data_IF_902613701851
#
_entry.id   IF_902613701851
#
_cell.length_a   1.000
_cell.length_b   1.000
_cell.length_c   1.000
_cell.angle_alpha   90.00
_cell.angle_beta   90.00
_cell.angle_gamma   90.00
#
_symmetry.space_group_name_H-M   'P 1'
#
loop_
_entity.id
_entity.type
_entity.pdbx_description
1 polymer ?
#
# COMPACT_ATOMS: atom_id res chain seq x y z
N UNK A 1 -43.92 -2.42 18.90
CA UNK A 1 -42.31 -2.01 17.69
C UNK A 1 -41.81 -2.62 17.75
N UNK A 2 -40.70 -3.61 16.79
CA UNK A 2 -39.64 -3.89 16.75
C UNK A 2 -38.36 -2.81 16.39
N UNK A 3 -37.61 -2.98 18.26
CA UNK A 3 -36.60 -2.64 18.10
C UNK A 3 -35.55 -2.38 16.85
N UNK A 4 -35.04 -1.10 16.66
CA UNK A 4 -33.91 -0.25 15.43
C UNK A 4 -32.96 -1.78 15.51
N UNK A 5 -32.38 -2.22 16.57
CA UNK A 5 -31.55 -3.70 16.81
C UNK A 5 -32.19 -4.86 16.17
N UNK A 6 -33.26 -5.38 16.17
CA UNK A 6 -33.97 -6.10 15.14
C UNK A 6 -34.08 -6.34 14.42
N UNK A 7 -34.31 -4.75 13.35
CA UNK A 7 -33.72 -4.53 12.15
C UNK A 7 -33.15 -4.44 11.60
N UNK A 8 -31.77 -4.08 12.58
CA UNK A 8 -30.58 -4.28 11.70
C UNK A 8 -29.78 -5.49 11.73
N UNK A 9 -30.24 -6.19 12.78
CA UNK A 9 -30.45 -7.62 12.66
C UNK A 9 -30.74 -8.28 11.34
N UNK A 10 -31.96 -8.04 10.92
CA UNK A 10 -32.79 -8.64 10.03
C UNK A 10 -32.30 -8.12 8.81
N UNK A 11 -31.64 -7.37 8.73
CA UNK A 11 -31.31 -6.36 7.38
C UNK A 11 -29.86 -7.17 7.20
N UNK A 12 -28.84 -7.19 8.19
CA UNK A 12 -27.65 -8.05 8.46
C UNK A 12 -27.95 -9.26 7.61
N UNK A 13 -28.82 -10.29 8.40
CA UNK A 13 -28.95 -11.42 8.13
C UNK A 13 -29.79 -11.45 6.47
N UNK A 14 -30.32 -10.71 6.46
CA UNK A 14 -30.72 -10.75 4.46
C UNK A 14 -29.58 -10.18 3.95
N UNK A 15 -28.82 -9.48 3.94
CA UNK A 15 -27.88 -9.54 3.07
C UNK A 15 -26.70 -10.38 3.20
N UNK A 16 -26.58 -11.31 4.35
CA UNK A 16 -25.68 -12.27 4.30
C UNK A 16 -26.05 -13.33 3.43
N UNK A 17 -27.65 -13.57 3.84
CA UNK A 17 -27.95 -14.76 2.67
C UNK A 17 -27.86 -14.15 0.97
N UNK A 18 -28.47 -13.72 0.78
CA UNK A 18 -28.08 -12.81 -0.38
C UNK A 18 -26.65 -12.90 -0.82
N UNK A 19 -26.17 -12.41 -0.16
CA UNK A 19 -24.43 -12.77 -0.37
C UNK A 19 -24.11 -14.20 -0.52
N UNK A 20 -24.28 -14.89 0.54
CA UNK A 20 -23.97 -16.24 0.41
C UNK A 20 -24.49 -17.11 -0.89
N UNK A 21 -25.94 -16.36 -1.37
CA UNK A 21 -26.47 -17.17 -2.50
C UNK A 21 -25.97 -17.02 -3.60
N UNK A 22 -25.39 -15.58 -3.85
CA UNK A 22 -24.38 -15.55 -4.70
C UNK A 22 -23.18 -15.72 -4.63
N UNK A 23 -22.31 -16.32 -4.11
CA UNK A 23 -21.08 -16.78 -3.83
C UNK A 23 -21.34 -18.41 -4.09
N UNK A 24 -22.46 -18.77 -3.65
CA UNK A 24 -22.99 -20.14 -4.01
C UNK A 24 -22.86 -20.60 -5.63
N UNK A 25 -23.37 -19.49 -5.80
CA UNK A 25 -24.05 -19.58 -7.75
C UNK A 25 -21.96 -19.15 -8.01
N UNK A 26 -21.69 -18.24 -8.14
CA UNK A 26 -20.22 -17.83 -8.49
C UNK A 26 -19.27 -19.53 -8.77
N UNK A 27 -19.26 -19.79 -7.14
CA UNK A 27 -18.70 -21.27 -7.25
C UNK A 27 -19.39 -22.36 -7.77
N UNK A 28 -20.53 -22.38 -8.18
CA UNK A 28 -21.41 -23.56 -9.58
C UNK A 28 -20.92 -23.10 -10.37
N UNK A 29 -20.83 -21.73 -10.96
CA UNK A 29 -20.39 -21.14 -12.42
C UNK A 29 -18.80 -21.06 -12.59
N UNK A 30 -17.80 -21.05 -11.67
CA UNK A 30 -16.27 -21.00 -11.71
C UNK A 30 -16.34 -23.14 -11.83
N UNK A 31 -16.91 -24.00 -11.23
CA UNK A 31 -16.47 -25.17 -11.08
C UNK A 31 -16.93 -25.60 -12.94
N UNK A 32 -18.41 -25.10 -13.10
CA UNK A 32 -18.64 -25.36 -14.57
C UNK A 32 -17.58 -24.97 -15.87
N UNK A 33 -16.86 -23.83 -15.50
CA UNK A 33 -16.07 -22.79 -16.51
C UNK A 33 -14.79 -24.32 -16.57
N UNK A 34 -14.00 -24.95 -15.07
CA UNK A 34 -13.30 -25.08 -15.52
C UNK A 34 -13.75 -27.14 -15.64
N UNK A 35 -14.73 -27.57 -15.70
CA UNK A 35 -14.82 -29.03 -16.35
C UNK A 35 -15.06 -28.46 -17.99
N UNK A 36 -15.48 -27.49 -18.39
CA UNK A 36 -15.98 -27.12 -19.69
C UNK A 36 -14.44 -26.70 -20.59
N UNK A 37 -13.31 -26.04 -19.48
CA UNK A 37 -11.92 -26.46 -20.08
C UNK A 37 -11.30 -27.37 -19.68
N UNK A 38 -11.34 -27.89 -19.41
CA UNK A 38 -10.95 -29.56 -19.13
C UNK A 38 -11.32 -30.27 -20.07
N UNK A 39 -12.56 -30.23 -20.62
CA UNK A 39 -13.25 -31.40 -21.40
C UNK A 39 -13.32 -30.85 -22.85
N UNK A 40 -13.03 -29.25 -23.00
CA UNK A 40 -12.16 -28.85 -24.20
C UNK A 40 -10.32 -29.11 -24.80
N UNK A 41 -9.69 -29.55 -23.46
CA UNK A 41 -8.40 -30.08 -23.51
C UNK A 41 -8.70 -31.01 -24.00
N UNK A 42 -9.56 -31.97 -23.46
CA UNK A 42 -9.16 -33.61 -23.81
C UNK A 42 -9.49 -34.32 -25.21
N UNK A 43 -10.70 -33.13 -25.31
CA UNK A 43 -11.13 -32.70 -26.94
C UNK A 43 -9.80 -32.77 -27.89
N UNK A 44 -9.29 -31.41 -27.71
CA UNK A 44 -8.30 -31.17 -28.14
C UNK A 44 -7.17 -31.70 -28.09
N UNK A 45 -6.95 -32.58 -27.05
CA UNK A 45 -5.84 -33.39 -26.88
C UNK A 45 -6.24 -35.00 -27.81
N UNK A 46 -7.45 -34.81 -27.96
CA UNK A 46 -7.80 -36.57 -28.83
C UNK A 46 -7.79 -35.99 -30.24
N UNK A 47 -8.34 -35.25 -30.23
CA UNK A 47 -8.05 -34.72 -31.83
C UNK A 47 -6.87 -34.54 -32.32
N UNK A 48 -5.92 -34.48 -31.83
CA UNK A 48 -4.84 -34.01 -31.98
C UNK A 48 -3.84 -35.69 -32.17
N UNK A 49 -4.25 -36.40 -31.32
CA UNK A 49 -3.89 -37.78 -31.17
C UNK A 49 -3.33 -38.29 -32.96
N UNK A 50 -4.17 -38.45 -34.03
CA UNK A 50 -4.08 -38.81 -34.76
C UNK A 50 -3.12 -38.02 -35.77
N UNK A 51 -2.92 -36.93 -35.41
CA UNK A 51 -1.70 -36.05 -35.81
C UNK A 51 -0.34 -36.41 -35.66
N UNK A 52 -0.29 -36.91 -34.27
CA UNK A 52 0.65 -37.65 -33.66
C UNK A 52 1.05 -38.89 -34.23
N UNK A 53 0.03 -39.48 -35.29
CA UNK A 53 0.18 -40.61 -35.47
C UNK A 53 0.71 -40.82 -36.97
N UNK A 54 0.84 -39.53 -37.47
CA UNK A 54 1.68 -39.11 -39.00
C UNK A 54 2.66 -38.91 -39.34
N UNK A 55 3.81 -40.09 -39.20
CA UNK A 55 4.90 -39.65 -39.22
C UNK A 55 5.16 -38.96 -40.81
N UNK A 56 6.10 -37.61 -40.66
CA UNK A 56 6.56 -36.82 -41.34
C UNK A 56 8.06 -37.01 -40.77
N UNK A 57 8.81 -37.89 -41.82
CA UNK A 57 10.50 -38.07 -40.98
C UNK A 57 11.14 -37.15 -41.39
N UNK A 58 11.11 -36.54 -40.32
CA UNK A 58 12.86 -35.81 -40.17
C UNK A 58 12.96 -34.61 -39.68
N UNK A 59 11.72 -33.94 -39.22
CA UNK A 59 11.60 -32.89 -38.08
C UNK A 59 11.02 -32.68 -37.03
N UNK A 60 10.53 -34.22 -36.51
CA UNK A 60 9.53 -34.17 -35.35
C UNK A 60 10.62 -34.12 -34.00
N UNK A 61 12.09 -34.60 -34.44
CA UNK A 61 12.45 -35.14 -32.76
C UNK A 61 12.76 -33.44 -32.36
N UNK A 62 13.00 -32.63 -33.00
CA UNK A 62 13.53 -31.20 -32.57
C UNK A 62 12.19 -30.77 -32.21
N UNK A 63 10.96 -30.60 -32.96
CA UNK A 63 9.97 -30.00 -32.40
C UNK A 63 9.23 -30.30 -31.26
N UNK A 64 9.70 -31.75 -30.85
CA UNK A 64 8.84 -32.37 -29.77
C UNK A 64 9.84 -32.18 -28.34
N UNK A 65 11.32 -31.98 -29.17
CA UNK A 65 12.17 -31.87 -28.20
C UNK A 65 11.73 -30.23 -27.69
N UNK A 66 11.56 -29.82 -28.29
CA UNK A 66 11.14 -27.50 -28.33
C UNK A 66 10.18 -27.61 -27.46
N UNK A 67 9.01 -28.37 -27.72
CA UNK A 67 7.76 -28.35 -27.09
C UNK A 67 7.85 -29.10 -25.46
N UNK A 68 8.54 -29.64 -25.45
CA UNK A 68 8.91 -30.83 -24.11
C UNK A 68 9.82 -29.33 -23.25
N UNK A 69 10.84 -29.30 -23.91
CA UNK A 69 11.47 -27.95 -23.32
C UNK A 69 10.69 -26.58 -22.91
N UNK A 70 9.88 -26.23 -23.91
CA UNK A 70 8.79 -25.04 -23.36
C UNK A 70 8.06 -25.44 -22.12
N UNK A 71 7.51 -26.81 -22.34
CA UNK A 71 6.40 -27.12 -21.25
C UNK A 71 7.20 -27.67 -19.34
N UNK A 72 8.53 -28.66 -19.85
CA UNK A 72 9.45 -28.30 -18.59
C UNK A 72 9.43 -26.92 -18.08
N UNK A 73 10.04 -25.96 -19.46
CA UNK A 73 10.30 -24.40 -18.38
C UNK A 73 9.13 -23.48 -17.76
N UNK A 74 7.83 -23.90 -18.13
CA UNK A 74 6.76 -23.95 -17.69
C UNK A 74 6.37 -24.47 -16.52
N UNK A 75 6.61 -25.53 -16.38
CA UNK A 75 6.29 -26.22 -14.99
C UNK A 75 7.52 -25.47 -13.93
N UNK A 76 8.08 -25.44 -14.36
CA UNK A 76 9.84 -24.99 -13.46
C UNK A 76 9.32 -23.65 -12.86
N UNK A 77 8.90 -22.83 -13.75
CA UNK A 77 8.38 -21.55 -13.99
C UNK A 77 7.01 -21.56 -12.78
N UNK A 78 6.08 -22.30 -13.01
CA UNK A 78 4.84 -22.44 -12.37
C UNK A 78 5.45 -22.68 -10.57
N UNK A 79 6.62 -23.94 -10.63
CA UNK A 79 6.94 -24.31 -9.76
C UNK A 79 7.52 -23.35 -8.93
N UNK A 80 8.99 -22.53 -9.19
CA UNK A 80 9.13 -21.35 -8.49
C UNK A 80 8.08 -20.14 -8.15
N UNK A 81 6.87 -19.66 -8.54
CA UNK A 81 5.96 -19.33 -8.17
C UNK A 81 5.63 -19.68 -7.07
N UNK A 82 4.68 -20.96 -6.98
CA UNK A 82 3.90 -21.43 -6.20
C UNK A 82 4.81 -21.59 -5.18
N UNK A 83 6.43 -21.57 -4.99
CA UNK A 83 7.37 -21.82 -4.22
C UNK A 83 7.27 -20.16 -3.26
N UNK A 84 7.99 -19.36 -4.08
CA UNK A 84 7.62 -17.97 -4.19
C UNK A 84 6.15 -17.64 -3.23
N UNK A 85 5.19 -17.91 -3.17
CA UNK A 85 3.71 -17.80 -2.74
C UNK A 85 3.67 -18.85 -1.68
N UNK A 86 4.29 -19.25 -1.19
CA UNK A 86 4.46 -19.68 0.05
C UNK A 86 5.60 -19.25 0.76
N UNK A 87 6.58 -18.81 0.70
CA UNK A 87 7.72 -18.60 1.49
C UNK A 87 6.82 -17.20 1.87
N UNK A 88 6.48 -16.38 1.03
CA UNK A 88 5.67 -14.85 1.29
C UNK A 88 4.80 -14.97 2.15
N UNK A 89 4.24 -15.99 2.40
CA UNK A 89 3.32 -15.84 3.75
C UNK A 89 3.82 -16.25 5.12
N UNK A 90 4.94 -16.71 5.02
CA UNK A 90 5.69 -16.56 6.44
C UNK A 90 6.41 -15.36 6.30
N UNK A 91 6.60 -14.11 5.27
CA UNK A 91 7.09 -12.74 5.88
C UNK A 91 6.18 -11.96 6.66
N UNK A 92 7.18 -11.82 7.79
CA UNK A 92 6.08 -11.05 8.85
C UNK A 92 7.09 -9.25 9.17
N UNK A 93 7.96 -9.24 7.70
CA UNK A 93 8.60 -7.84 7.88
C UNK A 93 8.40 -7.16 6.73
N UNK A 94 8.35 -5.94 5.96
CA UNK A 94 8.44 -5.26 4.86
C UNK A 94 9.96 -5.48 4.36
N UNK A 95 10.91 -5.67 5.12
CA UNK A 95 12.30 -6.19 4.64
C UNK A 95 12.98 -7.21 4.39
N UNK A 96 12.14 -8.48 4.37
CA UNK A 96 12.35 -9.81 3.98
C UNK A 96 11.42 -9.86 3.28
N UNK A 97 9.92 -9.28 2.90
CA UNK A 97 9.35 -9.30 1.54
C UNK A 97 9.96 -8.84 0.51
N UNK A 98 10.60 -7.64 0.68
CA UNK A 98 11.50 -7.00 0.10
C UNK A 98 12.87 -8.27 -0.79
N UNK A 99 13.27 -8.29 0.56
CA UNK A 99 14.59 -9.65 0.04
C UNK A 99 14.04 -10.63 -1.17
N UNK A 100 12.60 -11.22 0.15
CA UNK A 100 11.98 -12.37 -1.60
C UNK A 100 11.86 -12.26 -2.52
N UNK A 101 11.32 -10.94 -2.56
CA UNK A 101 10.31 -10.44 -3.95
C UNK A 101 11.94 -10.16 -4.90
N UNK A 102 12.74 -9.63 -4.27
CA UNK A 102 14.46 -9.12 -5.28
C UNK A 102 15.06 -10.49 -5.71
N UNK A 103 15.17 -11.96 -4.99
CA UNK A 103 15.63 -13.23 -5.01
C UNK A 103 14.67 -13.62 -6.17
N UNK A 104 13.07 -13.88 -5.67
CA UNK A 104 12.40 -14.27 -6.64
C UNK A 104 12.19 -13.85 -7.87
N UNK A 105 12.59 -12.39 -8.26
CA UNK A 105 12.71 -11.68 -9.81
C UNK A 105 13.78 -11.96 -10.12
N UNK A 106 14.73 -12.49 -9.63
CA UNK A 106 16.42 -13.06 -10.35
C UNK A 106 16.25 -14.26 -10.90
N UNK A 107 14.77 -15.30 -10.64
CA UNK A 107 14.65 -16.32 -11.64
C UNK A 107 14.20 -16.22 -12.73
N UNK A 108 13.70 -14.81 -12.94
CA UNK A 108 12.68 -14.47 -13.80
C UNK A 108 13.51 -13.77 -14.82
N UNK A 109 14.00 -12.46 -14.42
CA UNK A 109 15.42 -11.21 -14.93
C UNK A 109 16.74 -11.96 -14.67
N UNK A 110 17.45 -11.69 -15.96
CA UNK A 110 18.91 -11.66 -15.52
C UNK A 110 19.73 -10.93 -14.16
N UNK A 111 19.13 -9.88 -15.15
CA UNK A 111 19.48 -8.82 -13.87
C UNK A 111 18.46 -7.53 -13.37
N UNK A 112 18.63 -7.60 -11.92
CA UNK A 112 17.10 -6.88 -11.56
C UNK A 112 18.00 -6.01 -10.21
N UNK A 113 17.47 -4.64 -10.35
CA UNK A 113 17.60 -3.85 -9.03
C UNK A 113 16.59 -3.07 -8.53
N UNK A 114 15.99 -3.00 -6.81
CA UNK A 114 15.45 -2.56 -6.21
C UNK A 114 16.14 -0.79 -6.00
N UNK A 115 14.76 -0.36 -5.92
CA UNK A 115 14.49 1.39 -5.92
C UNK A 115 13.28 1.32 -4.57
N UNK A 116 13.61 1.99 -3.95
CA UNK A 116 12.60 2.60 -2.67
C UNK A 116 12.22 3.68 -2.85
N UNK A 117 11.31 3.85 -2.72
CA UNK A 117 10.40 5.13 -3.02
C UNK A 117 9.87 5.74 -1.97
N UNK A 118 10.58 7.12 -1.37
CA UNK A 118 10.74 7.98 -0.27
C UNK A 118 10.48 9.25 -0.76
N UNK A 119 9.52 9.91 -0.09
CA UNK A 119 8.82 11.38 -0.99
C UNK A 119 8.85 11.25 -2.37
N UNK A 120 9.81 12.62 -2.70
CA UNK A 120 10.28 12.46 -4.47
C UNK A 120 10.79 12.49 -4.56
N UNK A 121 11.80 11.03 -3.77
CA UNK A 121 13.30 10.69 -4.07
C UNK A 121 12.74 9.03 -3.98
N UNK A 122 14.00 8.43 -4.89
CA UNK A 122 14.50 7.03 -5.44
C UNK A 122 15.38 6.77 -4.38
N UNK A 123 15.88 6.16 -3.59
CA UNK A 123 16.78 5.86 -2.57
C UNK A 123 17.50 3.89 -3.64
N UNK A 124 18.67 3.46 -3.89
CA UNK A 124 19.06 1.96 -3.97
C UNK A 124 19.09 1.63 -3.05
N UNK A 125 18.50 0.12 -3.19
CA UNK A 125 18.29 -1.08 -2.23
C UNK A 125 19.17 -1.74 -2.22
N UNK A 126 19.06 -3.12 -3.05
CA UNK A 126 19.62 -3.84 -3.91
C UNK A 126 19.98 -3.97 -4.86
N UNK A 127 20.53 -4.62 -5.38
CA UNK A 127 20.55 -5.02 -6.87
C UNK A 127 21.20 -6.67 -7.44
N UNK A 128 20.82 -7.41 -8.05
CA UNK A 128 21.02 -9.07 -8.15
C UNK A 128 21.78 -9.06 -10.01
N UNK A 129 22.60 -9.78 -10.20
CA UNK A 129 22.88 -10.07 -11.60
C UNK A 129 23.54 -9.35 -11.80
N UNK A 130 24.02 -8.03 -11.63
CA UNK A 130 25.13 -6.77 -12.19
C UNK A 130 26.64 -7.37 -11.18
N UNK A 131 27.61 -6.98 -11.69
CA UNK A 131 28.95 -7.02 -11.17
C UNK A 131 28.85 -6.24 -10.21
N UNK A 132 29.63 -6.52 -9.14
CA UNK A 132 29.81 -5.82 -7.82
C UNK A 132 30.22 -4.90 -7.65
N UNK A 133 30.97 -3.87 -8.34
CA UNK A 133 31.07 -2.58 -8.25
C UNK A 133 29.70 -1.62 -9.38
N UNK A 134 28.91 -2.36 -9.93
CA UNK A 134 27.46 -1.69 -10.57
C UNK A 134 26.27 -2.11 -8.95
N UNK A 135 26.46 -3.33 -8.88
CA UNK A 135 25.52 -3.27 -7.87
C UNK A 135 26.04 -2.35 -6.70
N UNK A 136 27.19 -1.98 -6.17
CA UNK A 136 27.56 -0.96 -5.75
C UNK A 136 27.37 0.35 -5.53
N UNK A 137 27.14 0.64 -6.65
CA UNK A 137 26.89 1.99 -7.29
C UNK A 137 25.33 2.15 -7.40
N UNK A 138 24.58 1.23 -7.69
CA UNK A 138 23.10 1.16 -8.16
C UNK A 138 22.60 1.15 -6.34
N UNK A 139 22.95 0.54 -5.55
CA UNK A 139 22.63 0.58 -4.23
C UNK A 139 22.95 2.01 -3.54
N UNK A 140 23.91 2.75 -4.02
CA UNK A 140 24.77 3.90 -3.04
C UNK A 140 23.75 4.72 -3.97
N UNK A 141 23.02 4.60 -5.14
CA UNK A 141 22.51 5.96 -5.61
C UNK A 141 21.16 6.56 -4.69
N UNK A 142 21.02 7.52 -4.35
CA UNK A 142 19.97 8.54 -4.37
C UNK A 142 19.60 9.29 -5.26
N UNK A 143 18.44 9.74 -5.97
CA UNK A 143 17.83 10.84 -6.96
C UNK A 143 16.70 11.02 -6.38
N UNK A 144 16.26 12.68 -7.47
CA UNK A 144 14.56 12.83 -7.54
C UNK A 144 14.03 11.86 -8.66
N UNK A 145 12.96 11.59 -8.18
CA UNK A 145 11.83 10.76 -9.32
C UNK A 145 11.91 11.47 -10.72
N UNK A 146 11.88 12.74 -10.82
CA UNK A 146 12.03 13.39 -12.03
C UNK A 146 12.96 12.98 -13.10
N UNK A 147 14.35 12.70 -12.08
CA UNK A 147 15.48 12.39 -12.76
C UNK A 147 15.49 10.77 -14.18
N UNK A 148 14.44 9.96 -13.47
CA UNK A 148 14.44 8.53 -14.41
C UNK A 148 13.09 8.80 -14.44
N UNK A 149 13.03 8.92 -15.40
CA UNK A 149 11.63 8.65 -16.66
C UNK A 149 10.86 7.63 -16.53
N UNK A 150 11.81 6.05 -16.91
CA UNK A 150 11.20 5.22 -17.10
C UNK A 150 11.05 4.46 -15.77
N UNK A 151 11.60 4.98 -14.39
CA UNK A 151 11.21 4.54 -12.71
C UNK A 151 10.08 5.19 -12.49
N UNK A 152 10.22 7.04 -12.75
CA UNK A 152 8.84 7.14 -12.48
C UNK A 152 7.46 7.30 -13.30
N UNK A 153 7.38 6.77 -14.71
CA UNK A 153 6.90 6.73 -15.44
C UNK A 153 6.21 4.67 -14.68
N UNK A 154 7.06 3.82 -14.08
CA UNK A 154 6.63 3.29 -13.70
C UNK A 154 5.65 3.23 -12.51
N UNK A 155 6.27 4.19 -11.34
CA UNK A 155 5.34 4.37 -10.22
C UNK A 155 3.85 5.44 -10.78
N UNK A 156 3.28 5.50 -12.30
CA UNK A 156 2.30 5.94 -12.40
C UNK A 156 1.52 5.04 -13.30
N UNK A 157 2.17 3.82 -13.21
CA UNK A 157 1.30 2.75 -14.33
C UNK A 157 1.21 1.83 -13.35
N UNK A 158 0.32 0.97 -13.64
CA UNK A 158 -0.12 -0.72 -13.02
C UNK A 158 0.74 -1.63 -13.79
N UNK A 159 1.20 -1.40 -15.11
CA UNK A 159 2.05 -2.38 -16.11
C UNK A 159 3.44 -1.99 -16.28
N UNK A 160 4.53 -2.69 -16.72
CA UNK A 160 5.74 -2.44 -16.76
C UNK A 160 6.00 -0.97 -17.68
N UNK A 161 6.32 -0.40 -17.16
CA UNK A 161 7.32 0.66 -18.31
C UNK A 161 8.57 -0.13 -18.99
N UNK A 162 8.90 0.22 -20.23
CA UNK A 162 10.35 -0.83 -20.79
C UNK A 162 10.75 1.16 -21.86
N UNK A 163 11.94 0.82 -21.82
CA UNK A 163 13.14 1.85 -22.16
C UNK A 163 13.49 0.63 -23.37
N UNK A 164 14.01 1.09 -24.42
CA UNK A 164 14.78 0.69 -25.65
C UNK A 164 16.37 1.21 -24.93
N UNK A 165 17.02 2.30 -24.56
CA UNK A 165 17.91 2.68 -23.96
C UNK A 165 17.93 3.29 -22.52
N UNK A 166 18.83 3.89 -21.70
CA UNK A 166 19.12 4.60 -20.70
C UNK A 166 19.56 5.99 -21.23
N UNK A 167 19.37 6.43 -22.24
CA UNK A 167 19.96 7.76 -23.30
C UNK A 167 19.02 8.98 -22.27
N UNK A 168 17.96 8.79 -21.38
CA UNK A 168 17.46 10.04 -21.12
C UNK A 168 17.62 9.94 -19.66
N UNK A 169 17.96 8.48 -18.89
CA UNK A 169 18.33 8.82 -17.95
C UNK A 169 19.99 8.83 -17.00
N UNK A 170 19.69 9.65 -17.31
CA UNK A 170 21.39 10.24 -16.97
C UNK A 170 21.80 9.61 -15.50
N UNK A 171 21.36 9.29 -14.49
CA UNK A 171 21.54 8.56 -13.72
C UNK A 171 22.07 7.30 -13.20
N UNK A 172 20.73 6.44 -14.00
CA UNK A 172 21.08 5.45 -13.85
C UNK A 172 21.87 4.76 -15.30
N UNK A 173 22.21 5.11 -16.17
CA UNK A 173 23.36 5.11 -17.08
C UNK A 173 24.30 5.33 -16.40
N UNK A 174 24.55 6.37 -15.80
CA UNK A 174 26.48 6.64 -15.23
C UNK A 174 26.38 5.24 -14.09
N UNK A 175 25.37 4.65 -13.47
CA UNK A 175 25.60 3.88 -12.63
C UNK A 175 25.87 2.59 -13.29
N UNK A 176 25.31 1.81 -14.08
CA UNK A 176 25.31 0.65 -15.15
C UNK A 176 26.31 0.85 -15.92
N UNK A 177 26.19 1.95 -16.58
CA UNK A 177 27.32 1.97 -17.52
C UNK A 177 26.71 1.66 -19.09
N UNK A 178 27.42 1.07 -20.18
CA UNK A 178 27.18 0.83 -21.48
C UNK A 178 27.32 -0.31 -21.79
N UNK A 179 27.41 -1.45 -20.71
CA UNK A 179 27.79 -2.91 -20.77
C UNK A 179 26.57 -3.72 -20.85
N UNK A 180 25.49 -3.16 -20.29
CA UNK A 180 24.42 -3.70 -20.10
C UNK A 180 23.36 -3.59 -21.20
N UNK A 181 22.66 -4.78 -21.70
CA UNK A 181 21.89 -5.03 -23.15
C UNK A 181 20.62 -4.35 -22.95
N UNK A 182 19.86 -3.72 -23.45
CA UNK A 182 18.29 -3.09 -23.80
C UNK A 182 17.52 -4.69 -23.99
N UNK A 183 16.48 -4.65 -23.91
CA UNK A 183 15.62 -3.13 -23.12
C UNK A 183 15.90 -3.88 -21.21
N UNK A 184 15.20 -1.96 -21.15
CA UNK A 184 15.13 -1.79 -19.57
C UNK A 184 13.69 -2.25 -19.39
N UNK A 185 13.28 -2.84 -17.98
CA UNK A 185 12.19 -2.80 -17.72
C UNK A 185 12.44 -2.18 -16.21
N UNK A 186 10.83 -1.48 -15.84
CA UNK A 186 10.57 -0.84 -14.93
C UNK A 186 9.71 -1.46 -14.46
N UNK A 187 9.05 -1.81 -13.15
CA UNK A 187 7.28 -2.35 -12.90
C UNK A 187 7.56 -1.37 -11.34
N UNK A 188 6.34 -1.12 -10.43
CA UNK A 188 5.94 -0.31 -9.45
C UNK A 188 5.26 -1.26 -8.76
N UNK A 189 5.90 -1.35 -7.48
CA UNK A 189 5.79 -2.54 -5.95
C UNK A 189 4.83 -1.25 -5.42
N UNK A 190 3.56 -1.39 -5.28
CA UNK A 190 2.62 -0.90 -4.75
C UNK A 190 1.92 -2.05 -3.52
N UNK A 191 1.84 -1.03 -2.04
CA UNK A 191 0.74 -1.30 -0.83
C UNK A 191 -0.37 -0.36 -0.93
N UNK A 192 -1.47 -0.56 -0.87
CA UNK A 192 -2.53 -0.13 -0.50
C UNK A 192 -2.77 1.26 -1.85
N UNK A 193 -2.35 0.88 -2.98
CA UNK A 193 -2.67 2.06 -3.83
C UNK A 193 -1.65 3.22 -3.93
N UNK A 194 -0.02 3.21 -3.11
CA UNK A 194 0.52 4.09 -2.80
C UNK A 194 2.31 3.28 -3.33
N UNK A 195 2.44 3.69 -3.88
CA UNK A 195 4.10 2.88 -4.43
C UNK A 195 4.74 2.51 -3.60
N UNK A 196 5.84 1.81 -3.40
CA UNK A 196 6.29 1.77 -2.20
C UNK A 196 7.92 1.48 -2.65
N UNK A 197 8.45 0.42 -3.12
CA UNK A 197 9.45 0.62 -4.12
C UNK A 197 9.15 0.56 -6.28
N UNK A 198 10.35 0.52 -6.63
CA UNK A 198 10.44 -0.34 -7.87
C UNK A 198 11.64 -0.57 -8.59
N UNK A 199 10.92 -2.01 -9.19
CA UNK A 199 11.89 -2.83 -9.89
C UNK A 199 12.64 -2.24 -10.96
N UNK A 200 13.95 -2.28 -11.50
CA UNK A 200 14.47 -2.14 -12.35
C UNK A 200 15.22 -3.70 -13.19
N UNK A 201 14.97 -3.78 -14.35
CA UNK A 201 15.05 -5.33 -15.15
C UNK A 201 16.01 -4.88 -16.16
N UNK A 202 16.61 -5.68 -16.21
CA UNK A 202 17.28 -5.86 -17.77
C UNK A 202 17.63 -7.04 -18.19
N UNK A 203 17.96 -7.61 -19.81
CA UNK A 203 18.63 -8.68 -20.13
C UNK A 203 19.93 -8.80 -20.01
N UNK A 204 20.19 -10.34 -20.16
CA UNK A 204 21.69 -10.33 -21.26
C UNK A 204 21.99 -11.04 -21.97
N UNK A 205 22.79 -11.14 -22.91
CA UNK A 205 23.45 -12.03 -24.24
C UNK A 205 22.48 -13.12 -24.50
N UNK A 206 22.29 -13.76 -23.10
CA UNK A 206 21.70 -15.35 -22.91
C UNK A 206 20.29 -15.58 -22.60
N UNK A 207 19.71 -14.71 -21.49
CA UNK A 207 18.49 -14.65 -20.92
C UNK A 207 17.63 -13.60 -21.44
N UNK A 208 16.44 -13.55 -21.35
CA UNK A 208 15.55 -12.48 -21.54
C UNK A 208 14.59 -12.10 -19.95
N UNK A 209 13.64 -11.30 -20.24
CA UNK A 209 12.84 -10.93 -19.02
C UNK A 209 11.75 -11.78 -19.21
N UNK A 210 11.34 -12.66 -18.17
CA UNK A 210 9.67 -12.73 -17.84
C UNK A 210 8.93 -12.23 -17.48
N UNK A 211 8.42 -11.28 -18.54
CA UNK A 211 7.63 -9.60 -17.50
C UNK A 211 6.67 -10.60 -17.01
N UNK A 212 5.76 -11.62 -17.29
CA UNK A 212 4.57 -11.99 -16.79
C UNK A 212 4.72 -12.53 -15.40
N UNK A 213 5.78 -13.42 -15.52
CA UNK A 213 6.11 -14.00 -13.38
C UNK A 213 6.44 -13.02 -12.81
N UNK A 214 7.49 -11.82 -13.13
CA UNK A 214 7.71 -10.44 -12.67
C UNK A 214 6.74 -9.66 -11.98
N UNK A 215 5.72 -9.83 -13.07
CA UNK A 215 4.37 -8.98 -12.55
C UNK A 215 3.56 -9.60 -11.82
N UNK A 216 3.13 -11.49 -11.63
CA UNK A 216 2.36 -12.10 -10.75
C UNK A 216 3.48 -11.85 -9.33
N UNK A 217 5.09 -11.85 -9.50
CA UNK A 217 5.82 -12.07 -8.19
C UNK A 217 5.42 -10.68 -7.27
N UNK A 218 5.55 -9.52 -8.16
CA UNK A 218 5.28 -7.70 -7.97
C UNK A 218 3.29 -7.88 -7.51
N UNK A 219 2.89 -8.26 -8.11
CA UNK A 219 1.30 -8.61 -7.76
C UNK A 219 0.97 -8.66 -6.21
N UNK A 220 1.76 -10.47 -5.89
CA UNK A 220 1.76 -10.69 -4.68
C UNK A 220 2.24 -10.32 -3.30
N UNK A 221 3.78 -9.71 -3.79
CA UNK A 221 4.59 -9.03 -2.94
C UNK A 221 3.71 -7.62 -2.26
N UNK A 222 3.17 -7.12 -3.10
CA UNK A 222 2.14 -6.14 -3.35
C UNK A 222 1.03 -6.44 -2.14
N UNK A 223 0.52 -7.86 -2.17
CA UNK A 223 -0.86 -8.00 -1.75
C UNK A 223 -0.49 -8.27 -0.01
N UNK A 224 0.74 -9.40 0.08
CA UNK A 224 1.62 -9.40 1.24
C UNK A 224 1.76 -8.61 2.02
N UNK A 225 2.71 -7.22 1.49
CA UNK A 225 3.00 -5.78 2.24
C UNK A 225 1.29 -4.85 2.30
N UNK A 226 0.39 -5.44 1.84
CA UNK A 226 -0.95 -4.15 1.92
C UNK A 226 -1.40 -5.28 3.46
N UNK A 227 -1.90 -6.74 3.54
CA UNK A 227 -1.64 -7.23 4.81
C UNK A 227 -1.47 -7.24 6.04
N UNK A 228 0.56 -7.27 5.65
CA UNK A 228 0.93 -6.64 6.76
C UNK A 228 0.79 -5.34 7.32
N UNK A 229 0.08 -4.41 6.46
CA UNK A 229 -0.12 -3.06 6.95
C UNK A 229 -1.38 -3.15 7.61
N UNK A 230 -1.99 -3.79 6.70
CA UNK A 230 -3.77 -4.09 7.51
C UNK A 230 -3.66 -5.05 8.77
N UNK A 231 -2.27 -5.80 9.41
CA UNK A 231 -2.49 -6.38 10.54
C UNK A 231 -1.68 -5.29 11.78
N UNK A 232 -1.32 -4.56 11.10
CA UNK A 232 -0.46 -3.47 11.72
C UNK A 232 -1.29 -3.11 12.56
N UNK A 233 -2.80 -2.30 11.08
CA UNK A 233 -3.33 -1.53 11.97
C UNK A 233 -4.40 -2.01 12.77
N UNK A 234 -4.88 -3.34 12.24
CA UNK A 234 -5.87 -3.99 13.12
C UNK A 234 -4.78 -4.03 15.13
N UNK A 235 -3.88 -4.82 14.83
CA UNK A 235 -3.64 -4.91 16.34
C UNK A 235 -3.22 -3.12 16.88
N UNK A 236 -2.90 -2.77 16.36
CA UNK A 236 -3.05 -0.93 16.98
C UNK A 236 -3.92 -0.71 16.93
N UNK A 237 -5.61 -0.86 16.75
CA UNK A 237 -6.85 -0.89 16.60
C UNK A 237 -7.32 -1.69 18.06
N UNK A 238 -6.90 -3.33 17.78
CA UNK A 238 -7.57 -4.27 18.54
C UNK A 238 -6.99 -3.94 20.29
N UNK A 239 -5.80 -3.66 20.45
CA UNK A 239 -5.30 -3.29 21.75
C UNK A 239 -6.13 -1.96 22.24
N UNK A 240 -7.10 -1.29 22.03
CA UNK A 240 -8.15 -0.29 22.31
C UNK A 240 -8.69 -0.87 23.33
N UNK A 241 -8.55 -0.48 25.01
CA UNK A 241 -9.31 -1.34 25.61
C UNK A 241 -10.99 -1.07 25.48
N UNK A 242 -11.73 -2.61 25.67
CA UNK A 242 -13.17 -2.30 25.02
C UNK A 242 -13.85 -1.80 26.24
N UNK A 243 -14.36 -0.62 25.76
CA UNK A 243 -15.40 0.50 26.89
C UNK A 243 -16.50 -0.35 26.91
N UNK A 244 -16.76 -0.82 27.96
CA UNK A 244 -18.35 -1.87 28.29
C UNK A 244 -19.34 -0.90 27.56
N UNK A 245 -20.72 -1.87 27.51
CA UNK A 245 -21.80 -1.24 26.90
C UNK A 245 -22.66 0.26 27.63
N UNK A 246 -23.37 0.60 26.18
CA UNK A 246 -23.64 1.79 26.88
C UNK A 246 -25.30 1.28 27.30
N UNK A 247 -25.47 2.07 29.17
CA UNK A 247 -26.41 2.21 29.26
C UNK A 247 -27.41 3.25 28.86
N UNK A 248 -28.28 2.70 27.93
CA UNK A 248 -29.15 3.62 28.12
C UNK A 248 -29.93 4.99 28.51
N UNK A 249 -29.95 6.43 27.92
CA UNK A 249 -30.74 7.27 28.26
C UNK A 249 -32.68 7.06 28.67
N UNK A 250 -33.18 7.37 29.59
CA UNK A 250 -34.43 7.04 29.97
C UNK A 250 -35.25 7.91 28.81
N UNK A 251 -36.15 7.10 28.61
CA UNK A 251 -37.58 7.35 28.10
C UNK A 251 -38.50 8.70 27.97
N UNK A 252 -38.82 9.90 27.70
CA UNK A 252 -39.84 10.48 27.82
C UNK A 252 -40.59 10.57 26.92
N UNK A 253 -42.28 10.08 26.81
CA UNK A 253 -43.12 10.15 25.81
C UNK A 253 -44.36 11.40 25.50
N UNK A 254 -44.45 11.57 24.65
CA UNK A 254 -45.29 12.59 24.07
C UNK A 254 -45.71 12.38 23.01
N UNK A 255 -47.37 11.84 22.93
CA UNK A 255 -48.70 12.17 22.17
C UNK A 255 -48.12 12.39 20.35
N UNK A 256 -48.79 11.45 19.83
CA UNK A 256 -49.42 11.27 18.63
C UNK A 256 -50.12 12.85 18.15
N UNK A 257 -50.50 12.93 16.89
CA UNK A 257 -51.60 13.43 15.94
C UNK A 257 -51.35 13.15 14.58
N UNK A 258 -52.63 12.46 14.53
CA UNK A 258 -53.31 11.71 13.30
C UNK A 258 -53.95 12.49 12.20
N UNK A 259 -53.83 12.34 10.80
CA UNK A 259 -54.73 12.43 9.48
C UNK A 259 -54.40 13.15 8.66
N UNK A 260 -54.79 12.89 7.39
CA UNK A 260 -55.61 12.02 6.73
C UNK A 260 -55.52 12.00 4.98
N UNK A 261 -55.85 11.11 4.39
CA UNK A 261 -55.48 11.04 2.78
C UNK A 261 -56.56 12.18 2.08
N UNK A 262 -55.65 12.15 1.22
CA UNK A 262 -56.48 12.79 -0.36
C UNK A 262 -56.17 12.36 -1.90
N UNK A 263 -56.82 11.93 -2.31
CA UNK A 263 -56.30 11.09 -3.81
C UNK A 263 -56.98 12.94 -4.75
N UNK A 264 -56.14 12.34 -6.17
CA UNK A 264 -56.60 13.46 -7.30
C UNK A 264 -55.95 13.36 -8.34
N UNK A 265 -56.16 12.43 -8.76
CA UNK A 265 -55.22 12.34 -10.22
C UNK A 265 -56.00 13.46 -11.73
N UNK A 266 -54.99 13.50 -12.56
CA UNK A 266 -55.44 13.53 -13.52
C UNK A 266 -54.72 14.57 -15.37
N UNK A 267 -53.90 14.25 -15.96
CA UNK A 267 -53.90 14.68 -17.24
C UNK A 267 -52.51 15.67 -17.21
N UNK A 268 -51.82 15.49 -18.03
CA UNK A 268 -51.13 14.73 -19.04
C UNK A 268 -49.32 14.79 -19.63
N UNK A 269 -48.99 13.86 -20.41
CA UNK A 269 -47.88 13.93 -21.36
C UNK A 269 -48.38 14.34 -22.53
N UNK A 270 -47.42 14.38 -23.44
CA UNK A 270 -45.89 13.90 -23.85
C UNK A 270 -45.67 15.36 -23.70
N UNK A 271 -43.83 15.75 -24.71
CA UNK A 271 -43.07 14.53 -25.05
C UNK A 271 -41.66 15.30 -25.23
N UNK A 272 -40.25 14.58 -24.58
CA UNK A 272 -38.99 15.10 -25.50
C UNK A 272 -38.10 14.80 -24.54
N UNK A 273 -37.42 13.81 -24.91
CA UNK A 273 -35.75 14.13 -24.89
C UNK A 273 -35.00 14.34 -23.92
N UNK A 274 -34.16 12.92 -23.54
CA UNK A 274 -32.82 12.93 -23.05
C UNK A 274 -32.19 13.34 -22.06
N UNK A 275 -31.36 12.79 -21.38
CA UNK A 275 -30.18 12.74 -19.86
C UNK A 275 -28.92 12.29 -20.73
N UNK A 276 -27.79 12.68 -19.72
CA UNK A 276 -26.80 13.46 -19.46
C UNK A 276 -25.75 13.70 -19.87
N UNK A 277 -25.11 15.03 -19.74
CA UNK A 277 -23.79 15.43 -20.05
C UNK A 277 -23.29 15.61 -19.07
N UNK A 278 -22.61 15.35 -17.71
CA UNK A 278 -21.76 15.71 -16.88
C UNK A 278 -20.16 16.19 -16.93
N UNK A 279 -19.89 17.04 -17.41
CA UNK A 279 -18.52 17.80 -17.83
C UNK A 279 -17.88 17.84 -16.55
N UNK A 280 -16.81 16.98 -16.69
CA UNK A 280 -15.44 17.51 -15.00
C UNK A 280 -15.08 18.59 -14.69
N UNK A 281 -14.99 19.36 -13.71
CA UNK A 281 -14.34 20.32 -13.28
C UNK A 281 -13.16 20.07 -12.32
N UNK A 282 -11.85 20.00 -13.05
CA UNK A 282 -10.95 19.96 -12.31
C UNK A 282 -10.69 21.06 -11.06
N UNK A 283 -9.82 20.73 -9.97
CA UNK A 283 -9.40 22.00 -9.32
C UNK A 283 -8.05 21.06 -8.53
N UNK A 284 -7.28 21.97 -8.76
CA UNK A 284 -5.30 22.77 -8.92
C UNK A 284 -5.63 23.69 -7.05
N UNK A 285 -5.03 22.78 -6.25
CA UNK A 285 -4.21 23.53 -5.34
C UNK A 285 -2.99 23.71 -5.51
N UNK A 286 -2.11 24.47 -5.44
CA UNK A 286 -0.82 25.03 -5.38
C UNK A 286 0.08 24.95 -4.26
N UNK A 287 1.72 25.06 -4.36
CA UNK A 287 1.96 24.98 -3.33
C UNK A 287 2.43 26.45 -3.15
N UNK A 288 2.78 26.64 -1.89
CA UNK A 288 3.73 27.34 -1.11
C UNK A 288 4.18 27.58 0.20
N UNK A 289 5.12 27.14 1.16
CA UNK A 289 6.90 28.29 1.26
C UNK A 289 6.17 28.71 2.66
N UNK A 290 7.35 28.77 3.76
CA UNK A 290 8.52 28.93 3.34
C UNK A 290 9.33 28.64 3.83
N UNK A 291 10.47 28.34 4.26
CA UNK A 291 11.86 28.35 4.45
C UNK A 291 12.72 29.72 5.73
N UNK A 292 12.94 28.90 7.00
CA UNK A 292 14.34 29.50 7.23
C UNK A 292 14.67 29.51 8.96
N UNK A 293 15.73 29.32 8.79
CA UNK A 293 17.32 29.50 10.04
C UNK A 293 17.71 28.29 10.94
N UNK A 294 18.96 27.86 11.46
CA UNK A 294 20.39 28.30 10.88
C UNK A 294 21.16 27.69 11.08
N UNK A 295 22.49 28.06 9.83
CA UNK A 295 23.66 27.94 10.01
C UNK A 295 24.11 28.66 11.30
N UNK A 296 25.56 28.48 11.79
CA UNK A 296 26.79 27.71 11.81
C UNK A 296 28.16 27.40 13.06
N UNK A 297 28.80 26.65 13.09
CA UNK A 297 29.79 27.00 13.42
C UNK A 297 30.68 25.95 12.69
N UNK A 298 32.09 26.63 12.12
CA UNK A 298 33.03 25.87 11.32
C UNK A 298 34.17 25.20 11.95
N UNK A 299 34.53 23.74 11.28
CA UNK A 299 36.23 23.56 11.36
C UNK A 299 36.32 22.11 12.32
N UNK A 300 36.55 20.88 11.65
CA UNK A 300 37.57 20.49 11.50
C UNK A 300 37.47 19.22 10.52
N UNK A 301 38.56 19.20 10.05
CA UNK A 301 39.11 17.65 8.83
C UNK A 301 38.98 16.37 9.78
N UNK A 302 38.80 15.45 9.51
CA UNK A 302 39.77 13.73 9.42
C UNK A 302 38.78 13.34 8.14
N UNK A 303 40.00 12.31 7.12
CA UNK A 303 41.35 12.15 7.43
C UNK A 303 40.88 10.61 8.05
N UNK A 304 41.20 9.53 7.45
CA UNK A 304 41.41 8.05 7.79
C UNK A 304 39.88 7.53 8.36
N UNK A 305 39.35 6.38 8.01
CA UNK A 305 38.04 5.29 8.24
C UNK A 305 38.21 4.91 9.23
N UNK A 306 37.17 4.33 10.28
CA UNK A 306 36.94 3.38 11.28
C UNK A 306 35.31 3.20 10.64
N UNK A 307 34.73 2.50 10.72
CA UNK A 307 33.44 1.78 10.67
C UNK A 307 33.02 2.16 11.86
N UNK A 308 31.96 2.93 12.89
CA UNK A 308 31.36 2.85 14.00
C UNK A 308 30.07 2.97 13.88
N UNK A 309 29.22 2.07 13.68
CA UNK A 309 27.76 1.96 13.79
C UNK A 309 27.83 2.44 15.60
N UNK A 310 26.73 4.23 15.31
CA UNK A 310 26.66 4.90 16.47
C UNK A 310 25.73 3.77 17.53
N UNK A 311 26.06 3.26 18.24
CA UNK A 311 24.98 3.08 19.08
C UNK A 311 23.74 4.01 19.70
N UNK A 312 22.75 4.55 19.07
CA UNK A 312 21.97 5.22 19.47
C UNK A 312 21.48 4.62 21.39
N UNK A 313 21.94 5.77 21.89
CA UNK A 313 21.68 5.82 23.35
C UNK A 313 20.27 5.40 23.61
N UNK A 314 20.10 4.30 24.48
CA UNK A 314 18.98 3.64 25.10
C UNK A 314 18.09 4.17 25.26
N UNK A 315 18.21 5.80 25.64
CA UNK A 315 17.69 6.83 25.92
C UNK A 315 16.99 8.06 24.71
N UNK A 316 18.13 7.64 23.40
CA UNK A 316 17.37 8.51 22.94
C UNK A 316 16.45 7.54 21.75
N UNK A 317 16.51 6.40 22.13
CA UNK A 317 15.38 5.41 21.21
C UNK A 317 13.71 5.41 22.21
N UNK A 318 13.77 5.51 23.45
CA UNK A 318 12.70 5.96 23.81
C UNK A 318 12.34 7.15 23.50
N UNK A 319 12.87 8.50 23.73
CA UNK A 319 12.44 9.39 23.19
C UNK A 319 12.11 9.30 22.11
N UNK A 320 12.55 8.81 20.65
CA UNK A 320 11.87 8.36 19.19
C UNK A 320 10.75 7.22 19.51
N UNK A 321 10.59 6.08 20.19
CA UNK A 321 9.41 5.90 20.34
C UNK A 321 8.37 6.32 20.85
N UNK A 322 8.71 7.45 22.02
CA UNK A 322 7.43 7.89 22.37
C UNK A 322 6.86 8.82 21.45
N UNK A 323 7.74 9.42 20.66
CA UNK A 323 7.59 10.83 19.64
C UNK A 323 6.35 9.74 18.66
N UNK A 324 6.77 8.25 18.34
CA UNK A 324 6.45 7.70 17.06
C UNK A 324 5.03 6.98 17.33
N UNK A 325 4.74 6.89 18.64
CA UNK A 325 3.29 6.73 19.57
C UNK A 325 2.47 7.58 19.77
N UNK A 326 2.77 8.69 20.24
CA UNK A 326 2.10 10.42 19.89
C UNK A 326 1.88 10.28 18.89
N UNK A 327 2.24 10.45 17.91
CA UNK A 327 2.00 10.73 15.81
C UNK A 327 0.92 9.30 15.86
N UNK A 328 1.35 8.10 16.24
CA UNK A 328 0.12 7.40 15.86
C UNK A 328 -1.24 7.42 16.37
N UNK A 329 -1.03 7.58 17.97
CA UNK A 329 -2.11 8.11 18.48
C UNK A 329 -3.26 9.33 17.84
N UNK A 330 -2.43 10.54 17.49
CA UNK A 330 -3.33 11.23 17.39
C UNK A 330 -3.48 11.29 15.33
N UNK A 331 -2.81 10.39 14.77
CA UNK A 331 -3.14 10.18 13.57
C UNK A 331 -4.73 9.47 13.28
N UNK A 332 -4.64 8.40 14.14
CA UNK A 332 -6.19 7.85 14.24
C UNK A 332 -6.80 8.61 14.58
N UNK A 333 -6.70 9.14 15.61
CA UNK A 333 -7.62 10.89 16.06
C UNK A 333 -8.24 11.22 14.67
N UNK A 334 -7.13 11.88 14.04
CA UNK A 334 -7.61 12.61 12.73
C UNK A 334 -8.22 11.74 11.58
N UNK A 335 -7.85 10.13 11.63
CA UNK A 335 -8.45 9.76 10.30
C UNK A 335 -10.06 9.64 10.64
N UNK A 336 -10.73 9.27 11.98
CA UNK A 336 -11.65 8.70 12.35
C UNK A 336 -12.62 9.84 12.60
N UNK A 337 -12.35 11.32 12.59
CA UNK A 337 -13.15 12.19 13.22
C UNK A 337 -12.52 13.52 11.94
N UNK A 338 -12.41 13.30 11.12
CA UNK A 338 -11.90 14.05 10.07
C UNK A 338 -13.38 15.33 10.59
N UNK A 339 -14.15 14.91 9.99
CA UNK A 339 -15.39 16.01 9.84
C UNK A 339 -15.34 17.32 10.96
N UNK A 340 -15.04 16.31 12.23
CA UNK A 340 -15.21 16.76 14.04
C UNK A 340 -14.12 17.41 13.51
N UNK A 341 -12.52 17.19 13.11
CA UNK A 341 -11.24 17.78 13.36
C UNK A 341 -11.55 19.32 12.06
N UNK A 342 -12.13 19.01 11.36
CA UNK A 342 -12.52 20.44 10.85
C UNK A 342 -13.09 21.42 10.95
N UNK A 343 -14.78 20.46 11.65
CA UNK A 343 -15.15 21.87 12.39
C UNK A 343 -14.57 22.20 13.28
N UNK A 344 -13.81 21.74 14.41
CA UNK A 344 -13.56 21.92 15.42
C UNK A 344 -12.24 23.21 15.09
N UNK A 345 -11.16 22.83 14.19
CA UNK A 345 -10.71 24.16 13.55
C UNK A 345 -11.71 25.32 13.75
N UNK A 346 -12.57 25.49 12.59
CA UNK A 346 -13.04 26.53 11.99
C UNK A 346 -14.20 27.18 13.45
N UNK A 347 -14.22 26.45 14.57
CA UNK A 347 -14.51 27.32 15.80
C UNK A 347 -13.56 27.55 16.67
N UNK A 348 -12.34 26.93 16.80
CA UNK A 348 -11.40 26.83 17.62
C UNK A 348 -11.94 25.89 19.27
N UNK A 349 -12.72 25.12 18.75
CA UNK A 349 -13.02 24.62 20.16
C UNK A 349 -12.96 22.85 19.58
N UNK A 350 -11.82 22.68 19.09
CA UNK A 350 -11.01 21.23 18.52
C UNK A 350 -11.03 20.26 19.83
N UNK A 351 -10.70 20.97 21.42
CA UNK A 351 -10.29 20.04 22.69
C UNK A 351 -11.64 19.65 22.96
N UNK A 352 -13.10 20.26 23.34
CA UNK A 352 -14.11 20.40 23.60
C UNK A 352 -14.87 19.10 22.40
N UNK A 353 -14.55 19.32 21.13
CA UNK A 353 -15.30 18.48 20.30
C UNK A 353 -14.76 16.76 20.67
N UNK A 354 -13.72 16.58 20.06
CA UNK A 354 -12.47 15.29 20.34
C UNK A 354 -12.25 15.14 21.82
N UNK A 355 -12.61 15.81 23.12
CA UNK A 355 -12.42 15.43 24.22
C UNK A 355 -12.22 13.90 24.57
N UNK A 356 -13.16 13.38 24.27
CA UNK A 356 -13.14 11.76 24.58
C UNK A 356 -12.17 10.76 23.85
N UNK A 357 -11.71 10.95 22.84
CA UNK A 357 -10.66 10.80 22.54
C UNK A 357 -9.10 11.29 22.29
N UNK A 358 -9.40 12.39 22.68
CA UNK A 358 -7.90 12.75 23.02
C UNK A 358 -7.29 12.71 24.64
N UNK A 359 -8.27 12.72 25.54
CA UNK A 359 -8.30 12.40 26.97
C UNK A 359 -8.06 10.64 26.65
N UNK A 360 -8.86 9.83 26.34
CA UNK A 360 -8.02 8.59 26.04
C UNK A 360 -6.94 8.02 25.13
N UNK A 361 -7.22 9.02 23.84
CA UNK A 361 -5.23 8.56 23.18
C UNK A 361 -3.95 8.89 25.02
N UNK A 362 -4.47 10.03 25.21
CA UNK A 362 -3.65 10.75 26.22
C UNK A 362 -3.34 9.51 27.37
N UNK A 363 -4.24 9.04 28.02
CA UNK A 363 -4.11 7.75 28.78
C UNK A 363 -3.11 6.80 28.16
N UNK A 364 -3.67 6.41 27.09
CA UNK A 364 -2.51 4.80 26.42
C UNK A 364 -1.52 5.66 26.57
N UNK A 365 -1.21 6.93 25.90
CA UNK A 365 -0.22 7.42 26.35
C UNK A 365 1.19 7.33 27.34
N UNK A 366 0.56 7.83 27.88
CA UNK A 366 1.16 7.92 29.67
C UNK A 366 1.23 6.52 30.16
N UNK A 367 0.34 5.47 29.80
CA UNK A 367 0.64 3.85 30.20
C UNK A 367 1.57 3.52 29.25
N UNK A 368 2.16 3.41 28.26
CA UNK A 368 2.67 2.76 27.45
C UNK A 368 4.47 3.77 27.30
N UNK A 369 4.45 5.03 27.28
CA UNK A 369 5.49 5.85 27.90
C UNK A 369 6.31 5.62 28.67
N UNK A 370 8.19 5.21 28.78
CA UNK A 370 8.51 5.18 29.81
C UNK A 370 8.14 6.57 30.76
N UNK A 371 8.12 6.89 31.94
CA UNK A 371 7.67 8.15 32.87
C UNK A 371 9.40 9.03 32.79
N UNK A 372 10.77 8.35 32.41
CA UNK A 372 11.49 8.87 32.58
C UNK A 372 11.50 10.01 30.99
N UNK A 373 10.42 9.58 29.93
CA UNK A 373 10.64 10.39 29.13
C UNK A 373 9.29 11.55 29.41
N UNK A 374 7.91 10.64 29.78
CA UNK A 374 7.12 11.71 30.05
C UNK A 374 7.41 12.96 30.71
N UNK A 375 7.99 13.18 32.08
CA UNK A 375 8.40 14.10 32.39
C UNK A 375 9.35 15.35 31.89
N UNK A 376 10.16 14.58 30.37
CA UNK A 376 11.29 15.38 30.21
C UNK A 376 10.39 16.25 29.10
N UNK A 377 9.84 15.61 28.25
CA UNK A 377 9.55 16.12 27.08
C UNK A 377 7.38 15.69 26.62
N UNK A 378 6.72 16.51 26.90
CA UNK A 378 5.49 16.18 26.04
C UNK A 378 5.15 15.62 24.92
N UNK A 379 5.83 14.84 24.20
CA UNK A 379 5.53 14.64 22.86
C UNK A 379 3.95 14.44 22.52
N UNK A 380 3.20 14.00 23.46
CA UNK A 380 1.40 13.58 22.77
C UNK A 380 1.11 14.91 22.65
N UNK A 381 1.44 16.67 23.41
CA UNK A 381 1.17 18.04 23.19
C UNK A 381 1.39 18.18 22.27
N UNK A 382 2.66 18.21 21.48
CA UNK A 382 3.15 18.48 20.26
C UNK A 382 2.36 18.08 19.55
N UNK A 383 2.48 16.69 19.15
CA UNK A 383 1.63 15.84 18.11
C UNK A 383 0.15 16.59 17.53
N UNK A 384 -0.66 17.01 19.04
CA UNK A 384 -1.86 17.37 18.90
C UNK A 384 -1.93 18.40 18.70
N UNK A 385 -0.99 19.54 18.79
CA UNK A 385 -0.65 20.74 18.13
C UNK A 385 -0.50 20.81 16.35
N UNK A 386 0.76 19.87 16.44
CA UNK A 386 1.18 19.66 15.12
C UNK A 386 -0.34 19.10 13.91
N UNK A 387 -0.68 17.47 14.70
CA UNK A 387 -1.72 17.23 13.73
C UNK A 387 -2.83 17.54 13.98
N UNK A 388 -3.59 17.87 14.87
CA UNK A 388 -4.58 18.13 14.44
C UNK A 388 -5.58 19.71 14.95
N UNK A 389 -3.97 20.15 15.03
CA UNK A 389 -4.58 21.67 15.37
C UNK A 389 -3.45 22.61 14.29
N UNK A 390 -3.00 21.82 12.85
CA UNK A 390 -1.93 21.95 11.93
C UNK A 390 -0.79 23.08 12.21
N UNK A 391 -0.36 22.81 13.12
CA UNK A 391 0.95 23.42 14.24
C UNK A 391 0.13 25.27 14.97
N UNK A 392 -0.96 25.54 14.90
CA UNK A 392 -1.76 26.27 15.66
C UNK A 392 -2.31 25.79 16.30
N UNK A 393 -2.03 26.26 17.90
CA UNK A 393 -2.30 26.10 19.42
C UNK A 393 -3.68 26.21 19.68
N UNK A 394 -3.74 27.81 18.50
CA UNK A 394 -5.26 28.24 19.30
C UNK A 394 -6.61 27.79 18.46
N UNK A 395 -6.43 26.45 17.85
CA UNK A 395 -7.65 26.19 17.11
C UNK A 395 -8.01 24.87 18.39
N UNK A 396 -7.50 24.58 19.75
CA UNK A 396 -7.68 23.89 20.44
C UNK A 396 -8.75 24.09 21.31
N UNK A 397 -8.87 25.48 21.79
CA UNK A 397 -9.79 26.04 22.49
C UNK A 397 -8.90 25.89 23.93
N UNK A 398 -9.95 27.16 24.26
CA UNK A 398 -9.27 27.65 25.95
C UNK A 398 -8.76 26.58 26.82
N UNK A 399 -10.36 25.10 26.76
CA UNK A 399 -10.33 24.40 27.92
C UNK A 399 -9.34 23.32 27.60
N UNK A 400 -8.72 23.36 26.68
CA UNK A 400 -7.33 21.87 26.73
C UNK A 400 -6.30 22.45 27.53
N UNK A 401 -5.66 21.39 28.31
CA UNK A 401 -5.59 21.14 29.62
C UNK A 401 -3.78 21.92 29.36
N UNK A 402 -3.80 21.99 28.28
CA UNK A 402 -1.44 22.34 27.44
C UNK A 402 -0.92 21.11 28.23
N UNK A 403 0.52 21.03 27.74
CA UNK A 403 1.51 20.28 27.98
C UNK A 403 1.66 20.07 29.38
N UNK A 404 1.72 18.75 29.88
CA UNK A 404 1.81 17.71 31.14
C UNK A 404 2.95 17.66 31.99
N UNK A 405 4.56 18.27 31.48
CA UNK A 405 5.61 18.58 31.62
C UNK A 405 5.91 18.84 33.48
N UNK A 406 6.68 17.97 34.12
CA UNK A 406 6.58 18.83 35.54
C UNK A 406 7.72 20.11 35.29
N UNK A 407 7.44 21.11 35.39
CA UNK A 407 8.56 22.20 35.66
C UNK A 407 9.20 22.08 36.90
#
# INVERSE_FOLDING_TARGET
MPSGQDYANRLRDDVRRTLSQHIAKLERDINSIQDQVSSLFARVSQSLAPVRELEIPSTDSLFLEAIKEAHDQKDQSLSLLAGFSRDLRQQETQEDVLKLLLNGASHFAPRVALFVARGDQFLGWAALGFTDATAQKLRALAFAQSDTPLLRGALNSDGAQTATDLSHETVLHRAVGTETAAPWHAFSLRALRRPLATLLLASDSERTCDLNSISILISMAGMCLENLALKILHDLSAQAPAAGKPVGPPVHEAASSTGSLGLGSLHGTPAGGASPALAGVQTKVGAAGEAKAAEAVAKEKPAGGLDVVREISEEEKLHSEAKRFARLLISEIKLYNEQRVSEGRAHKDLYVRLKRDIDRSRDMYEKRVSPAVTRKVDYFHDEVIRILGENDASTLGSDYPGPRVEN
#
